data_IF_854593335992
#
_entry.id   IF_854593335992
#
_cell.length_a   1.000
_cell.length_b   1.000
_cell.length_c   1.000
_cell.angle_alpha   90.00
_cell.angle_beta   90.00
_cell.angle_gamma   90.00
#
_symmetry.space_group_name_H-M   'P 1'
#
loop_
_entity.id
_entity.type
_entity.pdbx_description
1 polymer ?
#
# COMPACT_ATOMS: atom_id res chain seq x y z
N UNK A 1 21.21 -13.66 1.96
CA UNK A 1 21.63 -14.97 1.86
C UNK A 1 22.98 -15.17 2.61
N UNK A 2 23.62 -14.26 2.30
CA UNK A 2 25.12 -14.33 2.76
C UNK A 2 25.01 -13.85 4.59
N UNK A 3 24.05 -12.92 5.00
CA UNK A 3 24.07 -12.80 6.59
C UNK A 3 23.85 -13.90 6.86
N UNK A 4 23.11 -14.94 6.36
CA UNK A 4 22.72 -16.69 7.30
C UNK A 4 23.82 -17.10 7.54
N UNK A 5 24.98 -17.23 6.18
CA UNK A 5 25.46 -18.20 6.44
C UNK A 5 26.64 -17.76 7.08
N UNK A 6 27.08 -16.30 6.86
CA UNK A 6 28.00 -15.85 7.88
C UNK A 6 27.69 -15.77 9.37
N UNK A 7 26.59 -15.77 9.71
CA UNK A 7 26.27 -16.21 10.96
C UNK A 7 26.11 -17.31 11.51
N UNK A 8 25.55 -18.13 10.97
CA UNK A 8 25.90 -19.47 10.91
C UNK A 8 27.48 -20.17 11.21
N UNK A 9 28.32 -19.66 10.32
CA UNK A 9 29.56 -20.04 10.34
C UNK A 9 30.57 -19.08 11.51
N UNK A 10 30.09 -18.02 12.06
CA UNK A 10 30.76 -17.50 13.23
C UNK A 10 29.64 -17.94 14.45
N UNK A 11 28.17 -18.60 14.46
CA UNK A 11 27.79 -19.28 15.65
C UNK A 11 28.45 -20.85 15.61
N UNK A 12 28.65 -21.45 14.60
CA UNK A 12 29.69 -22.86 14.63
C UNK A 12 30.99 -23.09 15.28
N UNK A 13 32.06 -21.50 15.03
CA UNK A 13 33.27 -21.17 15.27
C UNK A 13 33.16 -21.09 16.80
N UNK A 14 32.04 -20.44 17.14
CA UNK A 14 31.96 -19.97 18.81
C UNK A 14 31.87 -21.15 19.56
N UNK A 15 30.79 -21.81 18.87
CA UNK A 15 30.29 -23.25 19.52
C UNK A 15 31.73 -23.79 19.57
N UNK A 16 32.08 -24.22 18.79
CA UNK A 16 33.26 -25.14 18.99
C UNK A 16 34.57 -24.39 19.42
N UNK A 17 34.63 -23.18 19.48
CA UNK A 17 35.55 -22.70 20.09
C UNK A 17 35.40 -22.65 21.95
N UNK A 18 33.96 -22.51 22.55
CA UNK A 18 33.81 -23.10 23.77
C UNK A 18 33.45 -24.09 24.07
N UNK A 19 32.81 -24.89 23.60
CA UNK A 19 33.10 -26.11 23.74
C UNK A 19 34.86 -26.89 23.73
N UNK A 20 35.75 -26.86 22.96
CA UNK A 20 36.85 -27.90 22.96
C UNK A 20 37.53 -26.85 24.03
N UNK A 21 37.57 -25.24 24.14
CA UNK A 21 38.12 -24.57 25.24
C UNK A 21 38.13 -24.39 26.66
N UNK A 22 36.71 -25.00 27.16
CA UNK A 22 36.25 -25.03 28.46
C UNK A 22 36.71 -26.39 29.14
N UNK A 23 37.28 -26.40 29.84
CA UNK A 23 37.12 -27.82 30.96
C UNK A 23 36.09 -28.24 31.17
N UNK A 24 35.49 -29.52 30.84
CA UNK A 24 34.22 -30.41 31.26
C UNK A 24 33.55 -30.28 30.06
N UNK A 25 33.54 -30.06 28.66
CA UNK A 25 33.15 -29.95 27.73
C UNK A 25 31.72 -29.30 27.63
N UNK A 26 31.23 -27.97 28.59
CA UNK A 26 29.76 -27.53 28.82
C UNK A 26 28.81 -27.11 27.27
N UNK A 27 28.20 -27.98 27.12
CA UNK A 27 26.97 -28.26 25.88
C UNK A 27 26.42 -26.89 26.13
N UNK A 28 26.06 -26.61 27.37
CA UNK A 28 25.16 -25.34 27.86
C UNK A 28 25.79 -24.44 26.83
N UNK A 29 27.10 -23.70 27.87
CA UNK A 29 27.64 -22.72 27.39
C UNK A 29 28.25 -22.52 25.50
N UNK A 30 28.45 -23.53 25.11
CA UNK A 30 28.62 -23.72 23.51
C UNK A 30 27.85 -23.41 23.13
N UNK A 31 26.69 -23.62 23.48
CA UNK A 31 25.38 -23.26 22.61
C UNK A 31 24.74 -21.68 23.09
N UNK A 32 24.89 -20.92 24.27
CA UNK A 32 25.20 -19.69 24.60
C UNK A 32 26.06 -18.68 23.30
N UNK A 33 27.53 -19.39 23.43
CA UNK A 33 28.17 -19.08 22.73
C UNK A 33 27.81 -18.46 21.30
N UNK A 34 27.61 -20.05 20.50
CA UNK A 34 26.56 -20.27 19.19
C UNK A 34 25.37 -18.88 19.12
N UNK A 35 24.88 -19.03 19.72
CA UNK A 35 23.63 -17.68 19.75
C UNK A 35 24.33 -16.81 19.97
N UNK A 36 25.04 -16.29 20.85
CA UNK A 36 26.23 -14.73 20.70
C UNK A 36 26.74 -14.68 19.52
N UNK A 37 27.54 -15.78 18.72
CA UNK A 37 28.62 -15.72 18.11
C UNK A 37 26.99 -15.41 16.49
N UNK A 38 26.24 -15.96 16.35
CA UNK A 38 24.89 -15.54 15.49
C UNK A 38 24.70 -14.23 15.13
N UNK A 39 24.45 -13.98 16.54
CA UNK A 39 23.51 -12.17 17.00
C UNK A 39 24.75 -11.13 17.08
N UNK A 40 25.93 -11.47 17.16
CA UNK A 40 26.83 -10.59 16.68
C UNK A 40 26.87 -10.17 15.50
N UNK A 41 26.77 -11.14 14.66
CA UNK A 41 27.02 -10.92 12.81
C UNK A 41 25.80 -10.52 12.49
N UNK A 42 24.87 -11.27 12.71
CA UNK A 42 23.72 -11.03 12.06
C UNK A 42 23.60 -9.49 12.49
N UNK A 43 23.33 -8.82 13.68
CA UNK A 43 22.85 -7.57 14.03
C UNK A 43 22.96 -6.31 13.14
N UNK A 44 24.63 -6.09 13.16
CA UNK A 44 25.00 -5.37 12.29
C UNK A 44 25.00 -5.07 10.84
N UNK A 45 24.93 -6.45 10.41
CA UNK A 45 24.56 -6.71 9.01
C UNK A 45 23.00 -6.30 8.57
N UNK A 46 22.29 -6.40 9.41
CA UNK A 46 20.46 -6.17 9.10
C UNK A 46 20.63 -4.98 9.17
N UNK A 47 20.99 -4.44 10.84
CA UNK A 47 20.82 -2.63 11.01
C UNK A 47 21.34 -1.72 9.53
N UNK A 48 22.74 -2.80 9.19
CA UNK A 48 23.18 -1.89 7.81
C UNK A 48 22.30 -2.07 6.44
N UNK A 49 21.37 -2.88 6.18
CA UNK A 49 20.93 -3.47 5.00
C UNK A 49 19.44 -2.30 5.65
N UNK A 50 18.81 -2.29 6.54
CA UNK A 50 17.77 -1.71 7.17
C UNK A 50 17.77 0.19 6.71
N UNK A 51 19.12 0.14 7.46
CA UNK A 51 19.67 1.85 7.20
C UNK A 51 19.92 2.02 5.92
N UNK A 52 20.40 1.57 5.00
CA UNK A 52 20.45 1.31 3.56
C UNK A 52 19.33 1.66 2.62
N UNK A 53 18.46 0.44 2.76
CA UNK A 53 16.95 0.50 2.30
C UNK A 53 16.05 1.53 2.73
N UNK A 54 15.97 1.98 3.86
CA UNK A 54 15.73 3.40 4.53
C UNK A 54 16.09 4.82 3.65
N UNK A 55 17.22 4.54 3.24
CA UNK A 55 18.13 5.68 2.63
C UNK A 55 17.69 6.15 0.72
N UNK A 56 17.36 4.47 0.71
CA UNK A 56 17.05 4.30 -0.73
C UNK A 56 15.06 4.48 -1.08
N UNK A 57 14.36 4.25 -0.06
CA UNK A 57 13.18 4.46 0.19
C UNK A 57 12.54 6.01 0.65
N UNK A 58 13.46 6.36 1.23
CA UNK A 58 13.53 7.93 1.69
C UNK A 58 13.74 8.50 0.25
N UNK A 59 14.99 8.47 -0.41
CA UNK A 59 15.15 9.39 -1.66
C UNK A 59 14.30 9.43 -2.12
N UNK A 60 13.53 7.92 -2.49
CA UNK A 60 12.74 8.09 -3.53
C UNK A 60 11.14 8.63 -2.73
N UNK A 61 10.69 8.76 -1.75
CA UNK A 61 10.28 9.18 -1.54
C UNK A 61 9.99 10.40 -1.55
N UNK A 62 11.34 11.15 -0.81
CA UNK A 62 10.94 12.88 -1.05
C UNK A 62 11.49 13.41 -2.71
N UNK A 63 11.78 12.67 -3.82
CA UNK A 63 11.88 12.49 -5.09
C UNK A 63 10.15 12.72 -5.26
N UNK A 64 9.62 11.92 -4.85
CA UNK A 64 7.89 11.49 -5.30
C UNK A 64 7.69 13.14 -5.19
N UNK A 65 7.43 13.23 -3.76
CA UNK A 65 6.82 14.66 -2.93
C UNK A 65 7.52 15.83 -3.56
N UNK A 66 8.93 15.99 -3.86
CA UNK A 66 9.04 17.05 -4.89
C UNK A 66 8.79 16.81 -6.06
N UNK A 67 8.29 16.39 -7.10
CA UNK A 67 8.01 16.02 -8.29
C UNK A 67 6.55 16.50 -8.26
N UNK A 68 5.77 15.71 -6.95
CA UNK A 68 4.57 16.34 -6.64
C UNK A 68 4.34 17.89 -6.61
N UNK A 69 4.52 18.34 -5.90
CA UNK A 69 4.93 19.91 -5.29
C UNK A 69 5.31 20.80 -6.63
N UNK A 70 6.58 20.57 -7.49
CA UNK A 70 6.92 20.71 -8.44
C UNK A 70 5.70 21.02 -9.85
N UNK A 71 4.43 19.87 -9.55
CA UNK A 71 3.49 19.50 -10.81
C UNK A 71 2.59 20.59 -9.97
N UNK A 72 2.46 20.48 -8.91
CA UNK A 72 1.44 21.66 -8.38
C UNK A 72 1.52 22.56 -8.75
N UNK A 73 2.68 23.68 -8.11
CA UNK A 73 2.63 24.52 -8.71
C UNK A 73 2.57 24.63 -10.44
N UNK A 74 3.20 24.06 -11.11
CA UNK A 74 3.06 23.98 -12.39
C UNK A 74 1.55 24.41 -12.60
N UNK A 75 0.74 23.29 -12.11
CA UNK A 75 -0.70 23.09 -12.18
C UNK A 75 -1.39 24.45 -12.24
N UNK A 76 -1.18 24.93 -10.94
CA UNK A 76 -1.86 26.36 -10.39
C UNK A 76 -2.00 27.64 -11.78
N UNK A 77 -0.08 27.47 -12.07
CA UNK A 77 0.44 28.73 -12.96
C UNK A 77 -0.55 28.04 -14.46
N UNK A 78 -0.42 27.17 -15.29
CA UNK A 78 -1.36 26.54 -16.13
C UNK A 78 -2.43 26.64 -16.57
N UNK A 79 -3.39 26.29 -15.08
CA UNK A 79 -4.70 26.34 -14.69
C UNK A 79 -5.73 27.88 -15.21
N UNK A 80 -4.74 28.88 -14.92
CA UNK A 80 -4.73 30.07 -15.32
C UNK A 80 -4.60 30.49 -16.88
N UNK A 81 -3.88 29.61 -17.27
CA UNK A 81 -3.53 29.93 -18.74
C UNK A 81 -4.27 28.72 -19.42
N UNK A 82 -5.37 27.85 -19.38
CA UNK A 82 -5.46 26.78 -19.83
C UNK A 82 -7.60 27.04 -19.84
N UNK A 83 -7.92 27.45 -20.62
CA UNK A 83 -9.23 26.98 -20.46
C UNK A 83 -9.64 24.99 -21.21
N UNK A 84 -8.86 24.75 -21.34
CA UNK A 84 -9.20 23.53 -22.13
C UNK A 84 -8.48 22.78 -20.40
N UNK A 85 -9.33 22.24 -20.03
CA UNK A 85 -9.36 21.85 -18.47
C UNK A 85 -8.72 19.90 -18.63
N UNK A 86 -9.18 19.51 -19.93
CA UNK A 86 -8.70 18.16 -20.21
C UNK A 86 -7.49 18.04 -20.83
N UNK A 87 -6.80 18.53 -21.79
CA UNK A 87 -5.72 18.51 -22.21
C UNK A 87 -4.85 19.18 -20.86
N UNK A 88 -4.81 19.84 -19.84
CA UNK A 88 -4.12 19.89 -19.04
C UNK A 88 -4.57 18.43 -17.41
N UNK A 89 -5.32 18.01 -17.68
CA UNK A 89 -5.59 17.11 -16.86
C UNK A 89 -3.98 15.53 -17.45
N UNK A 90 -4.21 15.58 -18.91
CA UNK A 90 -3.62 14.63 -19.87
C UNK A 90 -2.24 14.96 -19.55
N UNK A 91 -1.62 16.12 -19.40
CA UNK A 91 -0.68 16.62 -19.53
C UNK A 91 -0.08 16.32 -17.62
N UNK A 92 -0.77 16.27 -16.71
CA UNK A 92 -0.45 16.23 -15.31
C UNK A 92 -0.38 14.75 -15.17
N UNK A 93 -1.38 13.66 -15.85
CA UNK A 93 -1.05 12.44 -15.91
C UNK A 93 0.02 11.84 -16.43
N UNK A 94 0.72 12.32 -17.67
CA UNK A 94 1.70 12.31 -18.26
C UNK A 94 3.10 12.44 -17.40
N UNK A 95 3.09 13.72 -16.92
CA UNK A 95 4.68 14.29 -15.92
C UNK A 95 4.15 13.46 -14.88
N UNK A 96 3.31 13.10 -14.26
CA UNK A 96 3.02 12.11 -12.85
C UNK A 96 3.71 10.72 -13.22
N UNK A 97 3.26 10.32 -14.08
CA UNK A 97 3.78 9.03 -14.68
C UNK A 97 5.48 8.94 -15.27
N UNK A 98 5.28 9.95 -15.59
CA UNK A 98 7.20 10.00 -16.18
C UNK A 98 8.20 9.88 -14.77
N UNK A 99 7.37 10.93 -13.70
CA UNK A 99 8.23 10.74 -11.96
C UNK A 99 7.89 9.39 -11.44
N UNK A 100 7.16 8.88 -11.49
CA UNK A 100 6.91 7.56 -11.08
C UNK A 100 7.96 6.73 -12.11
N UNK A 101 8.23 6.76 -13.14
CA UNK A 101 9.10 5.78 -14.22
C UNK A 101 10.30 6.27 -13.67
N UNK A 102 11.18 7.12 -13.36
CA UNK A 102 12.78 7.67 -13.11
C UNK A 102 12.21 7.05 -11.35
N UNK A 103 11.16 6.68 -10.23
CA UNK A 103 11.17 6.45 -8.97
C UNK A 103 11.30 4.57 -9.32
N UNK A 104 11.03 4.01 -10.67
CA UNK A 104 11.17 2.73 -10.07
C UNK A 104 12.58 2.87 -10.89
N UNK A 105 13.42 3.72 -11.49
CA UNK A 105 14.83 3.33 -11.79
C UNK A 105 15.76 3.25 -10.74
N UNK A 106 15.28 4.26 -9.55
CA UNK A 106 16.38 4.55 -8.41
C UNK A 106 16.22 3.08 -7.31
N UNK A 107 14.74 2.52 -7.92
CA UNK A 107 14.58 1.18 -7.14
C UNK A 107 15.52 -0.13 -7.41
N UNK A 108 16.32 0.32 -8.29
CA UNK A 108 17.44 -0.61 -8.83
C UNK A 108 18.48 -0.33 -8.16
N UNK A 109 18.74 0.25 -7.23
CA UNK A 109 19.82 0.50 -6.44
C UNK A 109 19.80 -0.37 -5.00
N UNK A 110 18.31 -1.40 -4.77
CA UNK A 110 18.25 -2.26 -3.95
C UNK A 110 18.93 -3.33 -4.58
N UNK A 111 18.71 -3.96 -5.50
CA UNK A 111 19.26 -5.17 -6.22
C UNK A 111 20.82 -5.60 -5.51
N UNK A 112 21.72 -5.29 -5.24
CA UNK A 112 22.77 -5.20 -4.71
C UNK A 112 22.21 -5.65 -2.91
N UNK A 113 21.44 -5.59 -2.30
CA UNK A 113 20.86 -5.76 -1.15
C UNK A 113 20.14 -6.67 -0.79
N UNK A 114 19.98 -7.32 -2.30
CA UNK A 114 19.58 -8.50 -1.96
C UNK A 114 19.86 -9.85 -1.92
N UNK A 115 21.33 -10.13 -1.56
CA UNK A 115 23.23 -10.70 -1.55
C UNK A 115 22.38 -11.18 -0.08
N UNK A 116 22.04 -9.79 0.17
CA UNK A 116 22.24 -9.97 2.04
C UNK A 116 21.30 -9.98 2.43
N UNK A 117 19.94 -9.46 2.37
CA UNK A 117 18.39 -9.86 2.21
C UNK A 117 17.76 -10.36 1.74
N UNK A 118 16.97 -11.37 1.33
CA UNK A 118 15.85 -11.77 0.53
C UNK A 118 14.29 -10.53 0.87
N UNK A 119 14.18 -10.31 1.84
CA UNK A 119 13.21 -9.52 2.34
C UNK A 119 13.32 -8.01 1.62
N UNK A 120 14.28 -7.60 1.33
CA UNK A 120 14.78 -6.51 0.85
C UNK A 120 14.17 -6.46 -0.71
N UNK A 121 14.14 -7.63 -1.34
CA UNK A 121 13.90 -7.83 -2.78
C UNK A 121 12.06 -7.28 -2.89
N UNK A 122 11.45 -8.38 -1.95
CA UNK A 122 10.24 -8.60 -1.41
C UNK A 122 10.00 -6.73 -1.04
N UNK A 123 10.29 -6.30 -0.37
CA UNK A 123 9.83 -5.05 0.00
C UNK A 123 10.14 -4.07 -1.24
N UNK A 124 10.96 -4.07 -2.26
CA UNK A 124 11.37 -3.29 -3.30
C UNK A 124 10.17 -3.78 -4.23
N UNK A 125 10.06 -4.94 -4.76
CA UNK A 125 8.44 -5.40 -5.25
C UNK A 125 6.95 -4.85 -4.76
N UNK A 126 7.47 -4.56 -3.85
CA UNK A 126 6.37 -4.33 -3.14
C UNK A 126 5.70 -2.46 -3.04
N UNK A 127 6.52 -1.87 -3.45
CA UNK A 127 6.73 -0.70 -3.38
C UNK A 127 6.86 -0.34 -5.53
N UNK A 128 7.52 -1.01 -6.22
CA UNK A 128 6.94 -1.26 -7.27
C UNK A 128 5.83 -1.30 -8.21
N UNK A 129 5.44 -2.75 -7.43
CA UNK A 129 4.16 -2.74 -8.12
C UNK A 129 3.02 -1.44 -7.20
N UNK A 130 2.90 -0.78 -6.08
CA UNK A 130 2.53 0.30 -5.58
C UNK A 130 2.53 1.50 -6.88
N UNK A 131 3.82 1.66 -6.96
CA UNK A 131 4.28 2.56 -8.23
C UNK A 131 3.59 2.60 -9.73
N UNK A 132 3.51 1.19 -9.96
CA UNK A 132 3.35 0.80 -11.21
C UNK A 132 1.47 1.15 -11.19
N UNK A 133 0.68 0.42 -10.08
CA UNK A 133 -0.64 1.02 -9.77
C UNK A 133 -1.28 1.94 -9.91
N UNK A 134 -0.61 2.74 -9.31
CA UNK A 134 -0.58 4.49 -9.25
C UNK A 134 -0.39 4.63 -10.54
N UNK A 135 0.27 4.50 -11.52
CA UNK A 135 -0.01 5.07 -12.80
C UNK A 135 -0.67 4.60 -14.13
N UNK A 136 -1.85 3.47 -13.61
CA UNK A 136 -2.27 2.42 -13.86
C UNK A 136 -1.70 1.48 -15.49
N UNK A 137 -0.27 1.16 -14.89
CA UNK A 137 0.20 0.15 -15.89
C UNK A 137 0.31 -0.85 -15.29
N UNK A 138 -1.24 -1.47 -14.91
CA UNK A 138 -1.39 -2.76 -14.65
C UNK A 138 -0.88 -3.92 -15.07
N UNK A 139 -0.26 -3.99 -16.27
CA UNK A 139 0.18 -5.41 -16.59
C UNK A 139 1.82 -5.25 -15.82
N UNK A 140 2.32 -4.35 -15.97
CA UNK A 140 3.73 -4.17 -15.27
C UNK A 140 3.28 -4.73 -13.94
N UNK A 141 2.51 -3.89 -13.10
CA UNK A 141 2.35 -3.99 -11.79
C UNK A 141 1.66 -5.29 -10.95
N UNK A 142 0.49 -5.93 -12.14
CA UNK A 142 0.46 -7.26 -11.78
C UNK A 142 1.80 -8.40 -11.73
N UNK A 143 2.67 -7.98 -12.38
CA UNK A 143 4.13 -9.35 -12.66
C UNK A 143 5.03 -9.08 -11.55
N UNK A 144 4.70 -7.98 -10.39
CA UNK A 144 5.05 -7.89 -9.12
C UNK A 144 4.32 -8.05 -7.91
N UNK A 145 3.07 -7.86 -7.94
CA UNK A 145 1.82 -8.01 -7.23
C UNK A 145 2.21 -9.49 -6.60
N UNK A 146 2.33 -10.46 -7.54
CA UNK A 146 2.38 -11.83 -6.60
C UNK A 146 3.74 -12.12 -5.99
N UNK A 147 4.60 -11.42 -6.00
CA UNK A 147 5.83 -11.17 -5.41
C UNK A 147 6.12 -10.42 -4.22
N UNK A 148 4.83 -9.85 -4.05
CA UNK A 148 5.14 -8.51 -2.57
C UNK A 148 5.27 -9.16 -1.57
N UNK A 149 5.48 -8.39 -0.49
CA UNK A 149 5.82 -8.52 0.76
C UNK A 149 4.31 -7.81 1.48
N UNK A 150 3.26 -8.47 1.32
CA UNK A 150 1.96 -7.77 1.72
C UNK A 150 1.58 -7.86 2.88
N UNK A 151 2.15 -6.75 3.76
CA UNK A 151 1.87 -6.12 5.03
C UNK A 151 1.19 -5.05 5.50
N UNK A 152 0.19 -4.45 4.51
CA UNK A 152 -0.49 -3.27 4.53
C UNK A 152 -1.60 -4.24 3.53
N UNK A 153 -3.05 -3.38 4.05
CA UNK A 153 -4.05 -3.84 3.76
C UNK A 153 -4.45 -3.02 1.90
N UNK A 154 -4.27 -2.14 1.93
CA UNK A 154 -4.05 -1.47 0.55
C UNK A 154 -3.92 -2.39 -0.23
N UNK A 155 -2.25 -3.03 0.17
CA UNK A 155 -1.88 -3.67 -1.03
C UNK A 155 -2.22 -4.64 -1.18
N UNK A 156 -2.99 -5.34 -0.15
CA UNK A 156 -3.92 -6.55 -0.12
C UNK A 156 -5.24 -6.19 -1.25
N UNK A 157 -5.78 -5.41 -0.87
CA UNK A 157 -6.97 -4.71 -1.53
C UNK A 157 -6.73 -4.01 -2.76
N UNK A 158 -5.88 -3.82 -3.63
CA UNK A 158 -4.83 -3.46 -4.72
C UNK A 158 -5.07 -4.56 -5.43
N UNK A 159 -4.42 -5.76 -5.02
CA UNK A 159 -4.25 -7.32 -5.15
C UNK A 159 -5.86 -7.70 -5.64
N UNK A 160 -6.38 -7.50 -4.59
CA UNK A 160 -8.06 -8.20 -5.03
C UNK A 160 -8.75 -7.49 -6.20
N UNK A 161 -8.36 -5.99 -6.01
CA UNK A 161 -9.38 -5.23 -7.43
C UNK A 161 -8.65 -5.82 -8.56
N UNK A 162 -7.01 -6.01 -8.72
CA UNK A 162 -6.92 -6.85 -9.59
C UNK A 162 -7.45 -7.88 -10.28
N UNK A 163 -7.14 -9.02 -9.19
CA UNK A 163 -7.90 -10.47 -9.89
C UNK A 163 -9.33 -9.89 -9.78
N UNK A 164 -10.09 -9.25 -9.47
CA UNK A 164 -11.59 -9.01 -9.81
C UNK A 164 -11.80 -8.54 -11.41
N UNK A 165 -10.79 -7.62 -11.80
CA UNK A 165 -10.92 -7.30 -13.10
C UNK A 165 -10.37 -8.24 -14.22
N UNK A 166 -9.27 -9.13 -13.69
CA UNK A 166 -8.79 -10.28 -14.59
C UNK A 166 -10.11 -11.34 -14.29
N UNK A 167 -11.33 -11.18 -14.30
CA UNK A 167 -12.02 -12.50 -13.40
C UNK A 167 -11.68 -13.52 -12.77
N UNK A 168 -10.78 -13.56 -12.32
CA UNK A 168 -10.38 -14.14 -11.06
C UNK A 168 -10.90 -14.51 -9.85
N UNK A 169 -12.32 -15.28 -10.16
CA UNK A 169 -13.28 -14.63 -8.75
C UNK A 169 -13.18 -15.85 -7.85
N UNK A 170 -11.91 -16.93 -7.83
CA UNK A 170 -11.62 -18.08 -7.36
C UNK A 170 -10.86 -17.56 -6.32
N UNK A 171 -9.29 -16.61 -6.93
CA UNK A 171 -8.47 -16.42 -6.52
C UNK A 171 -9.11 -15.12 -5.42
N UNK A 172 -9.76 -14.30 -5.89
CA UNK A 172 -10.06 -13.41 -5.07
C UNK A 172 -11.08 -13.77 -3.60
N UNK A 173 -11.91 -14.75 -3.98
CA UNK A 173 -12.45 -15.21 -2.72
C UNK A 173 -10.93 -15.64 -1.43
N UNK A 174 -10.12 -16.12 -2.53
CA UNK A 174 -9.28 -16.64 -1.46
C UNK A 174 -8.06 -15.60 -0.78
N UNK A 175 -7.98 -14.66 -1.35
CA UNK A 175 -6.91 -13.47 -0.98
C UNK A 175 -8.04 -12.77 -0.46
N UNK A 176 -9.52 -12.46 -0.07
CA UNK A 176 -10.05 -12.12 0.97
C UNK A 176 -10.33 -12.91 1.98
N UNK A 177 -10.64 -13.84 1.82
CA UNK A 177 -10.42 -14.70 3.80
C UNK A 177 -8.59 -14.77 4.08
N UNK A 178 -7.68 -15.07 2.95
CA UNK A 178 -6.21 -14.45 3.55
C UNK A 178 -6.37 -13.67 4.24
N UNK A 179 -6.87 -12.64 3.73
CA UNK A 179 -6.44 -11.13 3.99
C UNK A 179 -7.61 -10.98 5.26
N UNK A 180 -8.63 -10.90 5.61
CA UNK A 180 -9.68 -11.07 6.80
C UNK A 180 -8.97 -11.70 7.82
N UNK A 181 -8.43 -12.81 7.56
CA UNK A 181 -7.32 -13.61 8.48
C UNK A 181 -6.29 -12.93 8.97
N UNK A 182 -5.49 -12.31 8.27
CA UNK A 182 -4.81 -11.71 8.75
C UNK A 182 -4.99 -10.08 9.29
N UNK A 183 -5.16 -9.52 8.73
CA UNK A 183 -5.53 -7.71 8.70
C UNK A 183 -6.73 -8.02 9.84
N UNK A 184 -6.57 -7.44 10.77
CA UNK A 184 -7.92 -7.25 11.94
C UNK A 184 -8.79 -6.37 12.57
N UNK A 185 -9.69 -5.84 12.97
CA UNK A 185 -10.79 -4.94 12.87
C UNK A 185 -10.59 -3.85 11.81
N UNK A 186 -10.33 -2.29 12.16
CA UNK A 186 -10.25 -1.58 11.34
C UNK A 186 -9.11 -1.34 9.87
N UNK A 187 -7.95 -2.27 10.35
CA UNK A 187 -7.51 -2.73 9.27
C UNK A 187 -8.00 -3.59 7.93
N UNK A 188 -9.01 -4.27 8.33
CA UNK A 188 -9.62 -5.22 7.22
C UNK A 188 -10.80 -4.73 6.69
N UNK A 189 -10.89 -3.17 7.00
CA UNK A 189 -12.17 -2.76 6.92
C UNK A 189 -12.18 -2.29 5.10
N UNK A 190 -10.79 -1.87 4.44
CA UNK A 190 -11.06 -1.81 2.83
C UNK A 190 -11.17 -2.94 2.38
N UNK A 191 -10.66 -4.41 3.18
CA UNK A 191 -10.64 -5.95 2.41
C UNK A 191 -12.55 -6.20 2.14
N UNK A 192 -13.19 -6.12 3.32
CA UNK A 192 -14.54 -6.05 2.91
C UNK A 192 -15.38 -5.08 2.39
N UNK A 193 -14.33 -3.91 2.19
CA UNK A 193 -15.58 -3.19 1.10
C UNK A 193 -14.94 -3.48 -0.32
N UNK A 194 -13.57 -4.07 -0.30
CA UNK A 194 -13.93 -4.60 -2.06
C UNK A 194 -14.22 -6.22 -2.29
N UNK A 195 -14.26 -6.75 -1.83
CA UNK A 195 -14.65 -8.31 -1.46
C UNK A 195 -16.48 -7.57 -1.83
N UNK A 196 -17.12 -7.05 -0.82
CA UNK A 196 -18.57 -7.01 -0.78
C UNK A 196 -19.08 -5.98 -2.17
N UNK A 197 -18.16 -5.12 -2.29
CA UNK A 197 -18.25 -4.27 -3.91
C UNK A 197 -18.13 -5.62 -5.28
N UNK A 198 -17.19 -6.33 -5.14
CA UNK A 198 -16.52 -6.96 -6.02
C UNK A 198 -17.87 -7.99 -6.20
N UNK A 199 -18.30 -8.56 -5.39
CA UNK A 199 -19.83 -9.48 -4.75
C UNK A 199 -21.57 -8.85 -6.11
N UNK A 200 -21.09 -7.27 -5.32
CA UNK A 200 -22.47 -6.61 -5.95
C UNK A 200 -22.55 -6.19 -7.04
N UNK A 201 -21.04 -5.84 -7.79
CA UNK A 201 -20.78 -6.07 -9.46
C UNK A 201 -21.32 -7.64 -10.24
N UNK A 202 -20.94 -8.41 -9.67
CA UNK A 202 -21.35 -9.49 -10.23
C UNK A 202 -23.08 -9.98 -9.99
N UNK A 203 -23.57 -9.12 -9.23
CA UNK A 203 -25.10 -9.74 -9.04
C UNK A 203 -25.03 -10.61 -7.74
N UNK A 204 -24.51 -11.07 -6.86
CA UNK A 204 -24.36 -11.62 -5.68
C UNK A 204 -24.56 -10.79 -4.66
N UNK A 205 -26.18 -10.75 -4.41
CA UNK A 205 -26.55 -10.30 -3.82
C UNK A 205 -26.00 -10.66 -1.74
N UNK A 206 -26.75 -11.94 -2.01
CA UNK A 206 -26.98 -12.59 -0.46
C UNK A 206 -25.66 -12.63 -0.21
N UNK A 207 -24.24 -12.87 -0.61
CA UNK A 207 -23.56 -12.90 -0.24
C UNK A 207 -22.31 -11.69 0.40
N UNK A 208 -22.46 -10.29 -0.95
CA UNK A 208 -22.25 -9.31 -0.44
C UNK A 208 -22.89 -8.75 1.36
N UNK A 209 -24.24 -9.12 1.52
CA UNK A 209 -24.70 -8.69 2.68
C UNK A 209 -24.28 -9.58 3.75
N UNK A 210 -23.98 -11.09 3.78
CA UNK A 210 -23.06 -11.81 4.62
C UNK A 210 -21.37 -10.91 4.91
N UNK A 211 -20.89 -10.80 3.91
CA UNK A 211 -19.59 -10.12 4.18
C UNK A 211 -19.82 -9.06 4.33
N UNK A 212 -20.58 -8.03 4.28
CA UNK A 212 -21.06 -6.88 5.40
C UNK A 212 -21.27 -6.94 6.66
N UNK A 213 -22.13 -7.62 7.04
CA UNK A 213 -22.61 -8.38 8.61
C UNK A 213 -21.37 -8.84 9.22
N UNK A 214 -20.56 -9.45 8.93
CA UNK A 214 -19.41 -9.63 9.50
C UNK A 214 -17.97 -8.57 9.37
N UNK A 215 -18.49 -7.48 8.32
CA UNK A 215 -17.14 -6.18 8.40
C UNK A 215 -17.73 -5.42 9.08
N UNK A 216 -19.12 -5.04 9.54
CA UNK A 216 -19.70 -4.34 10.19
C UNK A 216 -19.11 -4.48 12.01
N UNK A 217 -19.37 -5.48 11.95
CA UNK A 217 -19.00 -6.08 13.85
C UNK A 217 -17.28 -6.21 13.56
N UNK A 218 -16.70 -6.16 12.85
CA UNK A 218 -15.44 -6.34 12.99
C UNK A 218 -14.57 -5.18 13.21
N UNK A 219 -15.03 -4.78 11.95
CA UNK A 219 -13.82 -3.63 11.49
C UNK A 219 -14.95 -1.98 12.35
N UNK A 220 -16.17 -2.40 12.29
CA UNK A 220 -16.82 -1.02 13.68
C UNK A 220 -17.17 0.67 12.36
N UNK A 221 -17.13 0.20 10.97
CA UNK A 221 -17.08 0.94 10.66
C UNK A 221 -18.40 1.74 9.72
N UNK A 222 -18.55 2.82 9.56
CA UNK A 222 -20.71 3.78 9.14
C UNK A 222 -20.60 3.18 8.09
N UNK A 223 -19.51 3.15 7.21
CA UNK A 223 -19.83 3.21 5.70
C UNK A 223 -19.94 1.21 5.14
N UNK A 224 -19.72 0.51 6.18
CA UNK A 224 -19.79 -0.83 5.92
C UNK A 224 -21.75 -1.06 6.35
N UNK A 225 -21.72 -0.28 7.95
CA UNK A 225 -22.83 -0.58 8.23
C UNK A 225 -23.88 0.10 7.10
N UNK A 226 -23.93 1.20 6.40
CA UNK A 226 -24.91 1.78 5.49
C UNK A 226 -24.90 1.15 4.17
N UNK A 227 -23.52 0.34 3.65
CA UNK A 227 -23.86 -0.38 2.45
C UNK A 227 -24.93 -1.60 3.15
N UNK A 228 -24.64 -2.15 3.97
CA UNK A 228 -25.03 -3.60 5.05
C UNK A 228 -26.37 -2.89 4.84
N UNK A 229 -26.92 -2.05 5.04
CA UNK A 229 -28.70 -1.74 5.50
C UNK A 229 -28.89 -1.24 4.23
N UNK A 230 -28.41 -0.50 3.22
CA UNK A 230 -28.78 -0.51 1.69
C UNK A 230 -29.01 -1.84 1.00
N UNK A 231 -28.17 -2.91 1.26
CA UNK A 231 -28.72 -4.35 0.38
C UNK A 231 -29.09 -4.97 1.24
N UNK A 232 -29.56 -5.20 2.47
CA UNK A 232 -30.74 -6.00 3.61
C UNK A 232 -31.90 -5.23 2.52
N UNK A 233 -32.13 -4.50 2.62
CA UNK A 233 -33.61 -3.39 1.95
C UNK A 233 -33.80 -3.64 0.84
N UNK A 234 -32.93 -4.32 0.10
CA UNK A 234 -33.29 -4.31 -1.72
C UNK A 234 -32.43 -2.90 -2.37
N UNK A 235 -31.85 -1.72 -1.73
CA UNK A 235 -31.16 -0.31 -1.95
C UNK A 235 -30.01 -0.36 -2.84
N UNK A 236 -29.72 -1.35 -3.83
CA UNK A 236 -28.38 -2.04 -4.08
C UNK A 236 -27.89 -0.43 -5.18
N UNK A 237 -28.97 0.23 -5.65
CA UNK A 237 -28.39 1.31 -6.18
C UNK A 237 -27.98 2.50 -5.17
N UNK A 238 -28.08 2.17 -3.95
CA UNK A 238 -27.57 3.10 -2.63
C UNK A 238 -25.91 2.66 -2.36
N UNK A 239 -25.37 2.06 -3.01
CA UNK A 239 -24.25 0.46 -2.67
C UNK A 239 -23.03 1.66 -2.86
N UNK A 240 -22.32 2.77 -1.63
CA UNK A 240 -21.02 2.93 -2.27
C UNK A 240 -20.07 2.80 -1.17
N UNK A 241 -19.21 2.78 -1.48
CA UNK A 241 -17.65 2.90 -0.58
C UNK A 241 -16.80 3.98 -0.71
N UNK A 242 -17.98 5.35 -1.28
CA UNK A 242 -17.07 6.53 -1.26
C UNK A 242 -16.74 7.11 0.14
N UNK A 243 -17.38 7.01 0.67
CA UNK A 243 -17.22 7.45 2.09
C UNK A 243 -15.72 7.14 2.91
N UNK A 244 -15.41 5.88 2.31
CA UNK A 244 -13.97 5.36 2.50
C UNK A 244 -13.15 6.43 1.72
N UNK A 245 -13.31 7.04 1.32
CA UNK A 245 -12.43 8.50 0.24
C UNK A 245 -11.49 7.93 -0.25
N UNK A 246 -9.90 8.52 -0.08
CA UNK A 246 -8.65 8.30 -1.67
C UNK A 246 -8.39 7.44 -1.33
N UNK A 247 -8.30 6.10 0.26
CA UNK A 247 -7.86 4.77 -0.16
C UNK A 247 -9.17 3.97 -1.13
N UNK A 248 -10.28 4.12 -0.73
CA UNK A 248 -10.97 3.39 -1.99
C UNK A 248 -11.34 3.65 -3.30
N UNK A 249 -10.40 5.47 -3.81
CA UNK A 249 -10.20 5.35 -4.93
C UNK A 249 -9.02 5.12 -5.20
N UNK A 250 -7.51 5.31 -4.62
CA UNK A 250 -6.71 4.58 -4.96
C UNK A 250 -6.69 2.93 -5.15
N UNK A 251 -7.69 2.58 -5.04
CA UNK A 251 -8.13 0.86 -5.84
C UNK A 251 -8.14 1.35 -7.37
N UNK A 252 -8.93 2.74 -7.82
CA UNK A 252 -8.74 2.56 -9.07
C UNK A 252 -10.20 1.67 -9.67
N UNK A 253 -10.64 1.21 -8.52
CA UNK A 253 -12.27 0.44 -8.97
C UNK A 253 -13.16 1.47 -9.58
N UNK A 254 -13.22 2.38 -8.89
CA UNK A 254 -14.39 4.16 -9.50
C UNK A 254 -13.69 5.03 -9.44
N UNK A 255 -14.07 5.61 -10.54
CA UNK A 255 -13.48 7.43 -10.37
C UNK A 255 -13.87 8.03 -9.53
N UNK A 256 -12.43 8.93 -9.16
CA UNK A 256 -12.38 9.88 -8.25
C UNK A 256 -13.82 11.19 -8.48
N UNK A 257 -14.86 10.89 -7.78
CA UNK A 257 -15.38 12.53 -8.15
C UNK A 257 -15.37 13.62 -8.28
N UNK A 258 -15.26 14.92 -9.73
CA UNK A 258 -14.46 15.45 -9.27
C UNK A 258 -14.66 16.60 -8.34
N UNK A 259 -13.76 17.25 -7.86
CA UNK A 259 -13.90 17.78 -6.49
C UNK A 259 -14.22 19.24 -7.32
N UNK A 260 -15.88 19.20 -7.10
CA UNK A 260 -16.29 20.84 -7.47
C UNK A 260 -15.61 21.80 -6.66
N UNK A 261 -15.22 22.90 -7.08
CA UNK A 261 -14.44 23.70 -6.20
C UNK A 261 -15.43 24.37 -5.84
N UNK A 262 -15.52 24.26 -3.88
CA UNK A 262 -16.40 25.10 -3.22
C UNK A 262 -16.03 26.43 -3.57
N UNK A 263 -17.24 27.01 -4.29
CA UNK A 263 -17.38 28.65 -4.34
C UNK A 263 -17.10 29.03 -3.05
N UNK A 264 -15.74 29.86 -3.22
CA UNK A 264 -15.22 29.99 -2.17
C UNK A 264 -16.35 31.72 -2.18
N UNK A 265 -16.64 31.47 -1.16
CA UNK A 265 -17.67 32.30 -0.53
C UNK A 265 -17.01 33.94 -0.34
N UNK A 266 -18.08 34.80 -1.86
CA UNK A 266 -17.73 36.21 -1.61
C UNK A 266 -17.35 37.23 -0.28
N UNK A 267 -16.63 36.88 0.23
CA UNK A 267 -16.43 37.80 1.15
C UNK A 267 -16.19 39.30 0.91
N UNK A 268 -18.19 39.42 0.65
CA UNK A 268 -18.19 40.78 0.26
C UNK A 268 -19.92 41.20 0.23
N UNK A 269 -20.10 41.28 1.70
CA UNK A 269 -21.25 41.83 2.26
C UNK A 269 -20.95 43.40 1.73
N UNK A 270 -22.13 43.81 0.96
CA UNK A 270 -22.25 45.20 0.96
C UNK A 270 -22.80 45.61 2.04
N UNK A 271 -22.04 46.75 2.36
CA UNK A 271 -22.51 47.34 3.20
C UNK A 271 -23.81 48.25 2.81
N UNK A 272 -25.19 48.08 3.85
CA UNK A 272 -26.11 48.40 4.03
C UNK A 272 -26.35 49.82 3.85
N UNK A 273 -26.03 51.15 2.95
CA UNK A 273 -26.29 52.59 2.74
C UNK A 273 -27.98 52.43 3.33
N UNK A 274 -28.60 52.07 4.16
CA UNK A 274 -30.16 52.66 4.37
C UNK A 274 -30.29 54.00 4.77
N UNK A 275 -30.96 54.88 3.82
CA UNK A 275 -31.09 56.34 4.43
C UNK A 275 -31.47 56.82 5.53
N UNK A 276 -31.03 57.77 6.31
CA UNK A 276 -31.95 58.32 7.05
C UNK A 276 -32.56 59.62 6.61
N UNK A 277 -33.65 59.25 6.16
CA UNK A 277 -35.13 60.75 6.33
C UNK A 277 -36.22 60.56 6.32
#
# INVERSE_FOLDING_TARGET
MLTIVLAVLAAALAWSGIYWGTEGQHWVWAAFGALGGFVAVSLPINLWVRKRMEAIFGGIQNFLVSSQDALRHKVGALQMKFSNQQKLLEMVEKEQAESVRKALDMLEAVKPLNKWNILAEKQANTLRAQLLYQIKDFEEADKYLDKCFIMDPLLQAMRMARMFKKGQFKELEKAYHKGVGRFKYDKALLIYATYSWALVQQNKIDEAIAVLNEGKEKAENNVLKQNWEHLVNGRVKRFSNAGLGETWYALQLEPMPAVRPQAQMQFGGRPNRGGFR
#
